data_IF_368321737769
#
_entry.id   IF_368321737769
#
_cell.length_a   1.000
_cell.length_b   1.000
_cell.length_c   1.000
_cell.angle_alpha   90.00
_cell.angle_beta   90.00
_cell.angle_gamma   90.00
#
_symmetry.space_group_name_H-M   'P 1'
#
loop_
_entity.id
_entity.type
_entity.pdbx_description
1 polymer ?
#
# COMPACT_ATOMS: atom_id res chain seq x y z
N UNK A 1 -4.75 6.67 9.37
CA UNK A 1 -5.17 4.89 10.21
C UNK A 1 -4.60 4.01 8.60
N UNK A 2 -3.19 4.02 8.16
CA UNK A 2 -2.48 2.93 7.13
C UNK A 2 -3.14 1.58 8.26
N UNK A 3 -2.99 1.42 9.21
CA UNK A 3 -2.76 0.12 9.82
C UNK A 3 -4.18 -0.69 9.90
N UNK A 4 -5.48 0.28 9.72
CA UNK A 4 -6.66 -0.68 9.39
C UNK A 4 -7.10 -0.93 8.10
N UNK A 5 -6.51 -0.65 7.13
CA UNK A 5 -6.90 -0.83 5.73
C UNK A 5 -6.04 -1.73 5.30
N UNK A 6 -5.01 -2.64 5.92
CA UNK A 6 -4.14 -3.29 5.02
C UNK A 6 -4.20 -4.97 5.97
N UNK A 7 -5.57 -4.63 7.10
CA UNK A 7 -5.69 -5.94 8.03
C UNK A 7 -4.65 -6.74 8.78
N UNK A 8 -4.38 -7.83 9.46
CA UNK A 8 -2.88 -8.28 10.40
C UNK A 8 -1.98 -7.89 10.22
N UNK A 9 -1.72 -6.90 9.29
CA UNK A 9 0.12 -6.78 8.92
C UNK A 9 0.25 -5.67 9.53
N UNK A 10 1.18 -5.73 10.45
CA UNK A 10 1.78 -5.31 11.17
C UNK A 10 3.58 -4.75 10.71
N UNK A 11 3.12 -3.38 9.67
CA UNK A 11 4.18 -3.29 8.80
C UNK A 11 4.82 -1.74 9.39
N UNK A 12 6.03 -1.66 9.80
CA UNK A 12 6.68 -0.29 9.95
C UNK A 12 7.55 0.59 9.08
N UNK A 13 7.36 1.19 8.17
CA UNK A 13 8.55 1.63 6.98
C UNK A 13 8.94 2.58 8.41
N UNK A 14 10.60 2.78 8.45
CA UNK A 14 11.38 3.81 9.44
C UNK A 14 11.74 4.23 8.25
N UNK A 15 11.22 5.73 8.02
CA UNK A 15 11.65 6.71 7.08
C UNK A 15 13.23 6.82 7.20
N UNK A 16 13.94 6.72 6.01
CA UNK A 16 15.46 7.05 5.76
C UNK A 16 15.24 8.33 6.12
N UNK A 17 15.15 9.18 7.30
CA UNK A 17 15.76 9.99 7.83
C UNK A 17 17.24 10.59 7.54
N UNK A 18 17.69 11.62 6.75
CA UNK A 18 18.91 12.13 6.24
C UNK A 18 19.66 11.59 7.33
N UNK A 19 19.07 12.34 8.75
CA UNK A 19 19.98 12.13 10.06
C UNK A 19 20.20 10.75 10.94
N UNK A 20 20.07 9.83 9.76
CA UNK A 20 20.50 8.35 10.56
C UNK A 20 20.38 8.54 12.39
N UNK A 21 19.44 9.35 12.57
CA UNK A 21 19.40 9.72 14.07
C UNK A 21 17.86 8.87 14.74
N UNK A 22 18.23 7.98 15.91
CA UNK A 22 16.78 7.66 16.30
C UNK A 22 16.76 7.50 17.97
N UNK A 23 15.98 7.92 18.99
CA UNK A 23 15.87 8.17 20.47
C UNK A 23 16.33 6.70 20.74
N UNK A 24 16.65 6.62 22.25
CA UNK A 24 17.16 5.36 22.87
C UNK A 24 15.83 4.80 22.71
N UNK A 25 14.74 5.32 23.74
CA UNK A 25 12.97 4.88 23.80
C UNK A 25 12.73 4.22 22.60
N UNK A 26 12.54 5.17 21.33
CA UNK A 26 11.97 4.50 19.80
C UNK A 26 12.71 3.40 19.48
N UNK A 27 13.97 3.00 19.88
CA UNK A 27 14.90 2.07 18.76
C UNK A 27 14.43 0.73 20.27
N UNK A 28 14.00 0.96 21.39
CA UNK A 28 13.87 0.29 21.99
C UNK A 28 12.72 -0.64 21.79
N UNK A 29 11.49 0.74 21.60
CA UNK A 29 10.39 0.07 21.29
C UNK A 29 10.32 -0.46 20.18
N UNK A 30 10.63 -0.01 18.93
CA UNK A 30 10.58 -0.99 17.91
C UNK A 30 11.73 -2.70 18.13
N UNK A 31 12.55 -2.45 18.86
CA UNK A 31 13.19 -4.31 19.34
C UNK A 31 11.95 -4.85 19.53
N UNK A 32 11.23 -4.48 20.35
CA UNK A 32 9.88 -4.70 21.44
C UNK A 32 8.76 -5.30 20.22
N UNK A 33 8.28 -4.45 19.45
CA UNK A 33 7.59 -4.92 18.18
C UNK A 33 7.94 -5.41 17.52
N UNK A 34 9.51 -5.64 17.28
CA UNK A 34 10.07 -6.69 16.57
C UNK A 34 10.14 -8.09 16.66
N UNK A 35 10.15 -8.31 18.24
CA UNK A 35 10.14 -9.30 18.71
C UNK A 35 8.93 -10.09 19.01
N UNK A 36 7.66 -9.39 18.66
CA UNK A 36 6.52 -9.46 19.00
C UNK A 36 5.81 -9.61 17.78
N UNK A 37 6.50 -9.76 16.28
CA UNK A 37 5.89 -9.97 15.36
C UNK A 37 6.08 -9.20 14.03
N UNK A 38 6.22 -7.93 14.32
CA UNK A 38 6.53 -6.87 13.56
C UNK A 38 7.49 -6.88 12.69
N UNK A 39 6.92 -6.36 10.98
CA UNK A 39 7.87 -6.75 9.91
C UNK A 39 8.72 -4.92 10.00
N UNK A 40 9.79 -4.73 9.91
CA UNK A 40 10.58 -3.57 10.13
C UNK A 40 10.97 -3.46 8.48
N UNK A 41 10.80 -1.65 8.12
CA UNK A 41 11.79 -1.35 7.16
C UNK A 41 12.51 -0.57 7.16
N UNK A 42 13.87 -0.22 6.96
CA UNK A 42 14.49 0.76 7.01
C UNK A 42 16.21 0.40 7.59
N UNK A 43 16.45 1.89 7.60
CA UNK A 43 18.15 1.36 7.71
C UNK A 43 18.83 1.26 9.13
N UNK A 44 19.71 0.82 9.57
CA UNK A 44 20.01 0.79 11.25
C UNK A 44 20.11 2.40 11.34
N UNK A 45 19.93 3.14 12.64
CA UNK A 45 20.20 4.07 13.33
C UNK A 45 21.67 3.93 13.52
N UNK A 46 22.59 5.51 13.28
CA UNK A 46 23.92 5.44 13.75
C UNK A 46 24.18 6.24 14.96
N UNK A 47 22.82 7.05 15.30
CA UNK A 47 23.37 8.07 16.46
C UNK A 47 21.90 8.33 17.48
N UNK A 48 21.79 8.68 18.72
CA UNK A 48 20.62 9.01 19.27
C UNK A 48 20.02 10.49 18.35
N UNK A 49 19.01 11.04 18.36
CA UNK A 49 18.05 12.06 18.13
C UNK A 49 18.39 13.19 19.38
N UNK A 50 18.59 12.95 20.46
CA UNK A 50 19.09 13.25 21.69
C UNK A 50 19.90 13.61 22.26
N UNK A 51 20.47 14.58 22.73
CA UNK A 51 21.78 14.92 23.25
C UNK A 51 21.70 14.67 25.16
N UNK A 52 20.39 14.75 25.25
CA UNK A 52 20.36 14.02 26.81
C UNK A 52 21.00 12.49 27.30
N UNK A 53 22.24 12.73 27.71
CA UNK A 53 23.14 11.43 28.19
C UNK A 53 24.18 11.71 27.27
N UNK A 54 24.35 12.15 25.82
CA UNK A 54 25.56 12.46 25.33
C UNK A 54 26.81 11.91 26.00
N UNK A 55 27.79 11.44 25.69
CA UNK A 55 27.39 10.05 24.44
C UNK A 55 27.44 8.97 24.35
N UNK A 56 26.34 8.49 25.70
CA UNK A 56 25.86 7.15 26.23
C UNK A 56 24.90 6.72 25.42
N UNK A 57 24.24 7.76 25.33
CA UNK A 57 22.66 7.88 24.46
C UNK A 57 23.22 7.29 22.89
N UNK A 58 24.09 7.70 22.68
CA UNK A 58 24.32 7.26 21.04
C UNK A 58 25.21 5.67 21.05
N UNK A 59 25.85 5.34 22.20
CA UNK A 59 26.35 4.05 22.22
C UNK A 59 25.26 3.05 22.27
N UNK A 60 24.58 3.38 22.98
CA UNK A 60 22.74 2.50 23.51
C UNK A 60 22.20 1.95 22.29
N UNK A 61 21.69 3.36 21.27
CA UNK A 61 21.54 3.25 20.08
C UNK A 61 22.04 2.35 19.21
N UNK A 62 23.78 2.53 19.09
CA UNK A 62 24.06 1.75 18.11
C UNK A 62 24.69 0.19 18.71
N UNK A 63 24.28 -0.10 19.80
CA UNK A 63 24.06 -1.64 20.32
C UNK A 63 22.99 -2.57 20.13
N UNK A 64 21.97 -1.05 20.19
CA UNK A 64 20.29 -1.68 19.69
C UNK A 64 20.11 -1.71 18.67
N UNK A 65 20.91 -1.29 17.65
CA UNK A 65 20.77 -1.32 16.22
C UNK A 65 21.30 -2.51 15.36
N UNK A 66 22.62 -2.79 16.19
CA UNK A 66 23.59 -3.84 15.88
C UNK A 66 23.08 -5.03 16.43
N UNK A 67 21.32 -5.17 17.31
CA UNK A 67 21.65 -6.14 17.90
C UNK A 67 20.13 -6.47 16.45
N UNK A 68 19.50 -5.81 16.47
CA UNK A 68 18.11 -5.95 15.40
C UNK A 68 18.93 -5.66 14.23
N UNK A 69 19.66 -5.31 13.15
CA UNK A 69 19.86 -5.42 12.38
C UNK A 69 21.00 -6.05 11.90
N UNK A 70 21.80 -6.59 12.96
CA UNK A 70 23.05 -7.73 13.26
C UNK A 70 24.19 -7.42 11.48
N UNK A 71 23.96 -8.24 10.70
CA UNK A 71 25.01 -8.27 9.49
C UNK A 71 24.19 -8.01 7.92
N UNK A 72 23.21 -7.46 8.45
CA UNK A 72 22.70 -6.92 6.87
C UNK A 72 23.34 -5.28 6.69
N UNK A 73 23.17 -5.78 4.95
CA UNK A 73 24.06 -4.29 4.55
C UNK A 73 23.27 -3.81 3.49
N UNK A 74 21.85 -4.14 3.40
CA UNK A 74 21.02 -3.61 2.31
C UNK A 74 21.35 -3.64 1.29
N UNK A 75 22.11 -4.32 0.52
CA UNK A 75 22.15 -4.97 -0.45
C UNK A 75 22.08 -6.48 -1.16
N UNK A 76 22.70 -7.14 0.01
CA UNK A 76 23.11 -8.65 -0.35
C UNK A 76 22.64 -9.04 0.71
N UNK A 77 22.77 -8.74 1.55
CA UNK A 77 21.60 -9.07 2.99
C UNK A 77 21.08 -8.55 3.08
N UNK A 78 19.43 -8.49 3.17
CA UNK A 78 18.96 -7.17 2.58
C UNK A 78 17.28 -7.46 4.03
N UNK A 79 17.39 -9.29 4.63
CA UNK A 79 16.69 -9.19 5.41
C UNK A 79 16.89 -10.03 6.47
N UNK A 80 16.36 -10.06 8.01
CA UNK A 80 16.86 -10.69 9.11
C UNK A 80 15.70 -10.97 9.87
N UNK A 81 15.23 -12.37 10.53
CA UNK A 81 14.34 -12.83 11.20
C UNK A 81 14.76 -12.15 12.63
N UNK A 82 14.28 -11.60 13.62
CA UNK A 82 14.52 -11.33 14.74
C UNK A 82 13.24 -11.39 16.06
N UNK A 83 13.33 -12.14 16.65
CA UNK A 83 12.04 -12.87 17.58
C UNK A 83 11.01 -13.53 16.64
N UNK A 84 10.10 -12.50 16.62
CA UNK A 84 8.93 -13.63 15.60
C UNK A 84 8.55 -12.99 14.64
N UNK A 85 9.15 -11.38 14.70
CA UNK A 85 9.06 -10.68 13.15
C UNK A 85 10.49 -10.34 12.43
N UNK A 86 10.63 -9.64 11.75
CA UNK A 86 12.03 -9.16 10.90
C UNK A 86 12.04 -8.04 10.63
N UNK A 87 13.20 -7.46 9.94
CA UNK A 87 13.78 -6.56 9.77
C UNK A 87 14.40 -6.55 7.94
N UNK A 88 13.76 -5.44 7.21
CA UNK A 88 14.10 -5.11 5.94
C UNK A 88 15.40 -4.36 5.88
N UNK A 89 15.92 -4.38 5.01
CA UNK A 89 16.93 -3.35 4.56
C UNK A 89 17.40 -3.09 2.97
N UNK A 90 17.46 -2.00 2.68
CA UNK A 90 17.90 -1.80 0.90
C UNK A 90 16.60 -2.54 -0.26
N UNK A 91 15.61 -2.61 0.60
CA UNK A 91 14.03 -2.83 -0.15
C UNK A 91 12.82 -2.01 -0.01
N UNK A 92 11.64 -1.69 -0.54
CA UNK A 92 10.82 -0.62 -0.39
C UNK A 92 9.88 -1.05 0.14
N UNK A 93 8.79 -0.71 0.77
CA UNK A 93 7.33 -1.40 1.26
C UNK A 93 7.00 -2.31 0.56
N UNK A 94 6.95 -1.70 -0.50
CA UNK A 94 6.42 -2.49 -1.45
C UNK A 94 6.77 -3.48 -2.31
N UNK A 95 8.16 -3.59 -2.65
CA UNK A 95 8.73 -5.32 -2.78
C UNK A 95 8.72 -6.14 -1.71
N UNK A 96 8.41 -5.63 -0.34
CA UNK A 96 8.41 -6.43 0.86
C UNK A 96 6.94 -6.78 1.18
N UNK A 97 5.51 -6.42 0.39
CA UNK A 97 4.46 -6.57 0.56
C UNK A 97 4.06 -7.61 -0.78
N UNK A 98 4.84 -7.03 -1.75
CA UNK A 98 4.75 -8.12 -3.33
C UNK A 98 5.21 -9.28 -2.84
N UNK A 99 6.67 -9.63 -2.57
CA UNK A 99 7.00 -10.73 -1.69
C UNK A 99 6.26 -11.54 -1.01
N UNK A 100 5.37 -10.94 0.04
CA UNK A 100 4.40 -11.58 1.12
C UNK A 100 3.45 -11.97 0.51
N UNK A 101 3.23 -11.94 -0.98
CA UNK A 101 1.53 -12.23 -2.01
C UNK A 101 0.49 -11.16 -1.58
N UNK A 102 1.20 -9.56 -1.28
CA UNK A 102 0.48 -8.61 -0.90
C UNK A 102 -0.21 -8.30 -2.30
N UNK A 103 -0.94 -7.74 -2.84
CA UNK A 103 -1.30 -7.44 -3.84
C UNK A 103 -1.37 -5.55 -3.88
N UNK A 104 -1.09 -4.90 -4.63
CA UNK A 104 -1.58 -3.26 -4.40
C UNK A 104 -3.17 -3.39 -3.98
N UNK A 105 -3.36 -1.78 -3.10
CA UNK A 105 -4.82 -1.97 -2.93
C UNK A 105 -5.61 -1.49 -4.42
N UNK A 106 -5.07 -0.75 -5.29
CA UNK A 106 -5.19 -0.23 -6.36
C UNK A 106 -3.73 -0.44 -7.38
N UNK A 107 -4.10 -0.29 -8.70
CA UNK A 107 -3.16 -0.74 -9.94
C UNK A 107 -4.07 0.11 -11.51
N UNK A 108 -2.86 0.41 -12.11
CA UNK A 108 -4.04 0.05 -13.48
C UNK A 108 -2.69 0.20 -14.33
N UNK A 109 -2.85 -0.47 -15.63
CA UNK A 109 -1.75 -0.88 -16.62
C UNK A 109 -0.76 0.16 -17.34
N UNK A 110 0.15 0.32 -17.47
CA UNK A 110 1.44 0.89 -17.92
C UNK A 110 1.15 2.47 -16.68
N UNK A 111 1.04 1.95 -15.53
CA UNK A 111 1.59 2.81 -14.53
C UNK A 111 2.97 2.79 -14.27
N UNK A 112 3.40 4.14 -14.93
CA UNK A 112 5.03 4.40 -14.01
C UNK A 112 5.45 5.23 -13.33
N UNK A 113 6.22 5.62 -12.79
CA UNK A 113 7.03 6.80 -11.73
C UNK A 113 6.33 7.94 -11.96
N UNK A 114 6.01 8.37 -13.15
CA UNK A 114 5.89 9.82 -13.81
C UNK A 114 5.28 9.97 -15.33
N UNK A 115 4.38 10.78 -15.44
CA UNK A 115 3.76 11.51 -14.11
C UNK A 115 2.48 10.15 -13.79
N UNK A 116 2.12 10.01 -12.59
CA UNK A 116 1.00 9.44 -12.80
C UNK A 116 -0.36 10.16 -13.22
N UNK A 117 -1.09 8.79 -14.31
CA UNK A 117 -2.29 9.71 -15.13
C UNK A 117 -3.15 9.24 -14.02
N UNK A 118 -3.30 8.83 -13.27
CA UNK A 118 -4.80 8.31 -12.10
C UNK A 118 -4.41 8.76 -10.99
N UNK A 119 -5.23 8.93 -10.19
CA UNK A 119 -5.10 8.81 -8.77
C UNK A 119 -6.11 8.42 -8.18
N UNK A 120 -6.28 8.16 -6.64
CA UNK A 120 -7.35 7.37 -6.15
C UNK A 120 -7.26 7.75 -5.07
N UNK A 121 -8.71 7.88 -4.29
CA UNK A 121 -9.10 7.46 -2.43
C UNK A 121 -10.04 5.79 -2.88
N UNK A 122 -9.67 5.78 -1.31
CA UNK A 122 -10.44 4.08 -1.08
C UNK A 122 -10.67 4.26 0.32
N UNK A 123 -12.25 3.84 0.73
CA UNK A 123 -13.00 4.16 1.87
C UNK A 123 -13.87 2.97 2.06
N UNK A 124 -14.03 2.42 3.20
CA UNK A 124 -14.87 1.33 3.46
C UNK A 124 -15.96 2.15 4.29
N UNK A 125 -17.02 1.50 3.38
CA UNK A 125 -18.42 1.96 4.22
C UNK A 125 -19.13 0.75 5.11
N UNK A 126 -19.57 0.22 5.51
CA UNK A 126 -19.63 -1.25 6.58
C UNK A 126 -19.28 -2.29 5.58
N UNK A 127 -20.03 -3.13 4.80
CA UNK A 127 -18.97 -3.79 4.15
C UNK A 127 -19.30 -3.58 2.48
N UNK A 128 -19.58 -1.96 2.13
CA UNK A 128 -18.94 -1.40 0.89
C UNK A 128 -17.22 -0.86 1.04
N UNK A 129 -17.18 -1.21 -0.11
CA UNK A 129 -15.55 -0.64 -0.32
C UNK A 129 -16.15 0.28 -1.94
N UNK A 130 -15.33 1.48 -1.44
CA UNK A 130 -15.43 2.72 -2.25
C UNK A 130 -14.37 3.28 -2.68
N UNK A 131 -14.30 3.57 -4.08
CA UNK A 131 -12.81 4.00 -4.55
C UNK A 131 -13.38 5.15 -5.68
N UNK A 132 -12.53 6.05 -5.07
CA UNK A 132 -12.64 7.48 -5.81
C UNK A 132 -11.96 7.83 -6.77
N UNK A 133 -11.59 7.47 -8.38
CA UNK A 133 -10.73 7.65 -9.13
C UNK A 133 -10.83 8.91 -10.67
N UNK A 134 -9.53 9.00 -10.41
CA UNK A 134 -9.64 10.66 -11.40
C UNK A 134 -8.43 10.58 -12.32
N UNK A 135 -8.80 10.99 -13.18
CA UNK A 135 -7.88 11.39 -14.55
C UNK A 135 -7.45 12.32 -14.07
N UNK A 136 -6.09 12.91 -13.75
CA UNK A 136 -5.30 13.71 -13.80
C UNK A 136 -4.70 14.54 -15.08
N UNK A 137 -4.70 14.02 -16.47
CA UNK A 137 -4.51 14.75 -17.20
C UNK A 137 -5.78 15.19 -18.33
N UNK A 138 -5.47 15.89 -18.90
CA UNK A 138 -6.12 17.38 -19.55
C UNK A 138 -6.69 16.66 -20.93
N UNK A 139 -6.57 15.32 -21.20
CA UNK A 139 -7.09 14.61 -22.02
C UNK A 139 -7.97 13.31 -21.95
N UNK A 140 -8.95 12.93 -22.68
CA UNK A 140 -9.41 11.39 -22.41
C UNK A 140 -8.22 10.50 -22.45
N UNK A 141 -8.55 9.66 -21.11
CA UNK A 141 -7.69 8.30 -20.73
C UNK A 141 -8.37 7.01 -20.83
N UNK A 142 -7.71 5.94 -21.32
CA UNK A 142 -8.49 4.56 -21.06
C UNK A 142 -7.52 4.07 -20.41
N UNK A 143 -7.77 3.36 -19.46
CA UNK A 143 -7.29 2.67 -18.44
C UNK A 143 -8.09 1.06 -18.15
N UNK A 144 -6.84 0.44 -17.91
CA UNK A 144 -7.16 -1.13 -17.34
C UNK A 144 -7.07 -1.07 -15.62
N UNK A 145 -7.58 -0.68 -14.92
CA UNK A 145 -7.54 -1.30 -13.21
C UNK A 145 -8.12 -2.33 -12.87
N UNK A 146 -7.08 -2.50 -11.49
CA UNK A 146 -7.34 -3.43 -10.65
C UNK A 146 -7.60 -2.86 -9.21
N UNK A 147 -8.55 -3.66 -8.62
CA UNK A 147 -9.06 -2.78 -7.25
C UNK A 147 -8.76 -4.53 -6.66
N UNK A 148 -8.34 -4.24 -5.48
CA UNK A 148 -7.96 -5.44 -4.19
C UNK A 148 -9.40 -5.84 -3.76
N UNK A 149 -10.37 -5.98 -4.08
CA UNK A 149 -12.30 -6.88 -3.85
C UNK A 149 -12.37 -7.67 -4.79
N UNK A 150 -12.37 -8.77 -4.23
CA UNK A 150 -13.59 -10.04 -5.14
C UNK A 150 -14.88 -10.39 -4.32
N UNK A 151 -15.95 -11.03 -4.90
CA UNK A 151 -16.98 -11.58 -4.60
C UNK A 151 -17.97 -10.19 -4.25
N UNK A 152 -17.73 -9.22 -4.78
CA UNK A 152 -18.96 -8.51 -5.16
C UNK A 152 -18.95 -7.72 -6.52
N UNK A 153 -20.34 -7.65 -7.27
CA UNK A 153 -20.24 -6.88 -8.34
C UNK A 153 -19.76 -5.07 -8.82
N UNK A 154 -18.94 -5.06 -9.13
CA UNK A 154 -18.52 -3.34 -9.20
C UNK A 154 -19.66 -2.56 -10.19
N UNK A 155 -19.95 -1.39 -9.58
CA UNK A 155 -20.67 -0.72 -9.52
C UNK A 155 -19.97 0.75 -10.08
N UNK A 156 -20.63 1.49 -11.10
CA UNK A 156 -19.71 2.86 -11.54
C UNK A 156 -20.96 3.48 -11.37
N UNK A 157 -20.30 4.68 -10.70
CA UNK A 157 -21.20 5.73 -10.12
C UNK A 157 -20.13 7.39 -10.51
N UNK A 158 -21.37 7.73 -11.89
CA UNK A 158 -20.93 9.00 -11.81
C UNK A 158 -21.15 10.32 -11.25
N UNK A 159 -20.85 11.06 -10.49
CA UNK A 159 -20.36 11.84 -9.46
C UNK A 159 -20.89 13.16 -10.08
N UNK A 160 -20.46 13.89 -11.26
CA UNK A 160 -21.50 14.70 -12.07
C UNK A 160 -23.11 14.47 -12.26
N UNK A 161 -23.56 13.89 -13.06
CA UNK A 161 -24.79 13.16 -13.20
C UNK A 161 -25.46 12.56 -12.42
N UNK A 162 -25.00 11.80 -11.49
CA UNK A 162 -25.52 11.27 -10.19
C UNK A 162 -25.72 9.82 -10.75
N UNK A 163 -25.17 9.15 -12.18
CA UNK A 163 -25.78 7.76 -12.52
C UNK A 163 -25.09 6.68 -12.10
N UNK A 164 -25.96 5.95 -12.00
CA UNK A 164 -25.23 4.62 -10.96
C UNK A 164 -25.56 3.42 -11.88
N UNK A 165 -24.46 2.90 -12.47
CA UNK A 165 -24.52 1.52 -13.27
C UNK A 165 -24.02 0.45 -12.86
N UNK A 166 -24.20 -0.80 -13.05
CA UNK A 166 -23.65 -1.88 -12.79
C UNK A 166 -22.38 -2.22 -14.03
N UNK A 167 -20.75 -2.38 -13.57
CA UNK A 167 -20.10 -2.83 -14.63
C UNK A 167 -20.62 -3.47 -15.27
N UNK A 168 -20.82 -3.40 -16.90
CA UNK A 168 -20.84 -4.82 -17.73
C UNK A 168 -19.74 -5.61 -18.23
N UNK A 169 -18.93 -5.22 -17.79
CA UNK A 169 -17.44 -5.74 -18.31
C UNK A 169 -15.99 -6.04 -17.26
N UNK A 170 -16.21 -6.89 -16.36
CA UNK A 170 -15.22 -6.95 -15.43
C UNK A 170 -14.72 -8.65 -15.61
N UNK A 171 -13.18 -8.66 -14.95
CA UNK A 171 -12.87 -10.03 -14.32
C UNK A 171 -12.56 -9.90 -12.68
N UNK A 172 -12.96 -10.98 -12.34
CA UNK A 172 -12.12 -11.20 -10.90
C UNK A 172 -11.22 -12.29 -10.75
N UNK A 173 -10.41 -12.60 -10.44
CA UNK A 173 -9.04 -13.07 -10.50
C UNK A 173 -8.05 -12.84 -9.49
N UNK A 174 -7.33 -13.99 -8.92
CA UNK A 174 -6.21 -13.50 -7.88
C UNK A 174 -6.47 -13.02 -6.61
N UNK A 175 -7.87 -12.42 -6.02
CA UNK A 175 -8.07 -11.65 -5.12
C UNK A 175 -8.13 -9.86 -5.80
N UNK A 176 -8.27 -9.97 -6.45
CA UNK A 176 -8.63 -8.64 -7.70
C UNK A 176 -9.90 -8.83 -8.54
N UNK A 177 -10.68 -7.47 -9.10
CA UNK A 177 -11.61 -6.97 -9.84
C UNK A 177 -10.90 -6.19 -10.57
N UNK A 178 -10.69 -6.98 -12.12
CA UNK A 178 -10.02 -6.21 -13.22
C UNK A 178 -11.35 -5.25 -13.73
N UNK A 179 -11.39 -3.75 -14.39
CA UNK A 179 -12.28 -3.43 -15.20
C UNK A 179 -11.49 -2.42 -16.01
N UNK A 180 -12.24 -2.11 -17.45
CA UNK A 180 -11.80 -1.12 -18.45
C UNK A 180 -12.78 -0.31 -17.84
N UNK A 181 -11.78 1.32 -17.73
CA UNK A 181 -12.76 2.44 -17.63
C UNK A 181 -12.19 3.72 -18.69
N UNK A 182 -12.78 4.44 -19.45
CA UNK A 182 -12.88 5.88 -19.98
C UNK A 182 -13.19 6.69 -19.03
N UNK A 183 -11.68 8.05 -18.96
CA UNK A 183 -11.99 8.60 -17.96
C UNK A 183 -12.02 10.26 -19.08
N UNK A 184 -13.15 11.35 -19.17
CA UNK A 184 -12.60 12.92 -19.86
C UNK A 184 -11.79 13.27 -19.21
N UNK A 185 -10.90 14.53 -19.96
CA UNK A 185 -10.12 15.26 -18.99
C UNK A 185 -10.53 15.43 -17.54
N UNK A 186 -9.63 15.63 -16.51
CA UNK A 186 -9.67 15.73 -15.69
C UNK A 186 -11.11 14.91 -14.76
N UNK A 187 -11.80 13.94 -15.55
CA UNK A 187 -12.79 12.89 -15.15
C UNK A 187 -12.49 12.39 -13.96
N UNK A 188 -13.59 11.95 -13.54
CA UNK A 188 -13.20 11.06 -11.83
C UNK A 188 -14.55 9.84 -12.03
N UNK A 189 -14.86 8.98 -11.71
CA UNK A 189 -15.98 8.31 -11.18
C UNK A 189 -15.79 7.65 -9.84
N UNK A 190 -16.85 7.16 -9.19
CA UNK A 190 -16.75 5.98 -7.97
C UNK A 190 -16.72 5.12 -8.84
N UNK A 191 -16.03 3.78 -8.42
CA UNK A 191 -16.31 2.59 -8.29
C UNK A 191 -16.50 2.00 -7.07
N UNK A 192 -17.69 1.41 -6.61
CA UNK A 192 -18.74 0.65 -5.51
C UNK A 192 -18.62 -0.84 -5.23
N UNK A 193 -18.12 -1.37 -4.69
CA UNK A 193 -18.55 -3.22 -4.38
C UNK A 193 -19.35 -3.07 -2.94
N UNK A 194 -20.63 -3.25 -3.60
CA UNK A 194 -21.88 -3.10 -2.10
C UNK A 194 -22.14 -4.74 -2.65
N UNK A 195 -22.99 -5.15 -3.28
CA UNK A 195 -23.34 -6.44 -4.10
C UNK A 195 -22.87 -7.44 -4.25
N UNK A 196 -23.10 -8.59 -3.34
CA UNK A 196 -22.33 -9.38 -3.11
C UNK A 196 -22.43 -10.62 -4.75
N UNK A 197 -21.69 -11.08 -4.82
CA UNK A 197 -21.69 -12.41 -6.40
C UNK A 197 -20.86 -13.20 -5.84
N UNK A 198 -20.70 -14.33 -7.00
CA UNK A 198 -19.79 -15.07 -6.46
C UNK A 198 -18.34 -14.92 -7.12
N UNK A 199 -17.26 -15.36 -6.22
CA UNK A 199 -16.09 -15.30 -6.45
C UNK A 199 -15.89 -15.46 -7.89
N UNK A 200 -14.55 -14.87 -8.47
CA UNK A 200 -14.25 -15.70 -9.43
C UNK A 200 -15.26 -15.08 -11.12
N UNK A 201 -16.45 -14.35 -10.65
CA UNK A 201 -17.33 -14.02 -11.34
C UNK A 201 -16.46 -12.98 -12.59
N UNK A 202 -17.22 -12.95 -13.58
CA UNK A 202 -17.04 -11.87 -14.81
C UNK A 202 -18.22 -11.46 -15.66
N UNK A 203 -18.03 -10.00 -15.69
CA UNK A 203 -18.79 -9.56 -16.61
C UNK A 203 -18.46 -9.74 -18.54
N UNK A 204 -19.12 -10.42 -19.26
CA UNK A 204 -18.66 -9.92 -20.69
C UNK A 204 -19.92 -9.23 -20.71
N UNK A 205 -19.52 -7.60 -21.00
CA UNK A 205 -21.11 -6.88 -21.37
C UNK A 205 -20.26 -5.67 -21.86
N UNK A 206 -21.25 -4.84 -22.20
CA UNK A 206 -20.78 -3.66 -22.68
C UNK A 206 -19.49 -2.37 -22.15
N UNK A 207 -18.65 -2.34 -22.75
CA UNK A 207 -17.33 -1.46 -22.34
C UNK A 207 -18.36 -0.39 -21.33
N UNK A 208 -17.45 -0.22 -20.25
CA UNK A 208 -17.60 0.87 -19.05
C UNK A 208 -17.36 1.93 -19.52
N UNK A 209 -17.82 2.38 -20.30
CA UNK A 209 -17.57 4.33 -20.80
C UNK A 209 -18.41 4.83 -20.10
N UNK A 210 -18.20 5.69 -19.16
CA UNK A 210 -18.63 7.25 -18.95
C UNK A 210 -18.81 7.90 -19.86
N UNK A 211 -19.87 8.14 -20.26
CA UNK A 211 -20.08 9.24 -21.43
C UNK A 211 -19.96 10.53 -21.20
#
# INVERSE_FOLDING_TARGET
DICKAVGHYQQLEVSSDPSDAMSPEVIKKLRQLIKDGATVIGAPPKRSAELNGYPDCDKEVRKIAAEIWGDLDGKTRTERKFGKGRIIWGKTAREALLADGIQPDFSYAGQTREPEKFDYIHRVDGQSEIYFVINRTGRTEVGDFSFRVTGKQPEIWDPVTGEMKEAGSFEQKGGLTGLSLELAPYGSCFIVFRKSISKNSSGKGVPNFLK
#
